data_IF_528567311562
#
_entry.id   IF_528567311562
#
_cell.length_a   1.000
_cell.length_b   1.000
_cell.length_c   1.000
_cell.angle_alpha   90.00
_cell.angle_beta   90.00
_cell.angle_gamma   90.00
#
_symmetry.space_group_name_H-M   'P 1'
#
loop_
_entity.id
_entity.type
_entity.pdbx_description
1 polymer ?
#
# COMPACT_ATOMS: atom_id res chain seq x y z
N UNK A 1 -22.73 13.27 -27.90
CA UNK A 1 -21.69 14.45 -27.50
C UNK A 1 -20.30 14.78 -27.99
N UNK A 2 -19.57 15.50 -28.27
CA UNK A 2 -18.44 15.98 -29.25
C UNK A 2 -17.54 14.47 -27.99
N UNK A 3 -16.58 14.02 -29.04
CA UNK A 3 -15.64 13.19 -28.79
C UNK A 3 -14.41 14.20 -27.67
N UNK A 4 -14.06 15.32 -28.21
CA UNK A 4 -13.47 15.93 -27.34
C UNK A 4 -13.75 16.01 -25.68
N UNK A 5 -14.81 16.54 -25.77
CA UNK A 5 -16.11 16.56 -24.61
C UNK A 5 -16.04 15.54 -23.55
N UNK A 6 -15.74 13.86 -24.23
CA UNK A 6 -16.16 12.79 -23.89
C UNK A 6 -14.44 12.49 -22.85
N UNK A 7 -13.30 12.59 -23.80
CA UNK A 7 -11.97 12.41 -23.17
C UNK A 7 -11.65 13.53 -21.96
N UNK A 8 -12.20 14.91 -21.98
CA UNK A 8 -11.88 15.58 -20.95
C UNK A 8 -12.88 15.56 -19.96
N UNK A 9 -14.07 15.03 -19.93
CA UNK A 9 -15.17 14.06 -18.51
C UNK A 9 -13.89 12.61 -17.92
N UNK A 10 -13.60 12.24 -19.10
CA UNK A 10 -13.12 10.80 -18.77
C UNK A 10 -11.68 11.34 -18.15
N UNK A 11 -11.05 11.55 -18.60
CA UNK A 11 -10.15 12.88 -18.14
C UNK A 11 -10.07 13.16 -16.58
N UNK A 12 -11.25 14.58 -16.51
CA UNK A 12 -11.02 14.71 -14.97
C UNK A 12 -11.91 13.88 -14.13
N UNK A 13 -12.53 13.34 -14.56
CA UNK A 13 -13.01 11.64 -13.72
C UNK A 13 -12.29 10.89 -13.20
N UNK A 14 -10.89 10.38 -13.78
CA UNK A 14 -9.99 9.96 -13.40
C UNK A 14 -9.23 10.25 -12.44
N UNK A 15 -8.94 11.46 -13.00
CA UNK A 15 -8.23 12.58 -11.96
C UNK A 15 -8.46 12.81 -10.63
N UNK A 16 -9.96 12.60 -10.46
CA UNK A 16 -10.65 13.07 -9.32
C UNK A 16 -11.03 11.58 -8.49
N UNK A 17 -10.93 10.42 -9.31
CA UNK A 17 -10.42 8.84 -8.62
C UNK A 17 -9.55 8.86 -8.18
N UNK A 18 -8.77 9.07 -8.51
CA UNK A 18 -6.64 9.21 -7.70
C UNK A 18 -6.53 10.01 -6.96
N UNK A 19 -7.09 11.51 -6.88
CA UNK A 19 -7.46 12.01 -5.68
C UNK A 19 -8.43 11.22 -4.33
N UNK A 20 -9.25 10.58 -4.56
CA UNK A 20 -10.12 10.38 -3.94
C UNK A 20 -9.48 8.86 -3.35
N UNK A 21 -8.65 7.88 -3.97
CA UNK A 21 -7.30 7.33 -3.45
C UNK A 21 -6.23 7.49 -2.72
N UNK A 22 -5.77 8.79 -3.26
CA UNK A 22 -4.62 9.59 -2.37
C UNK A 22 -5.59 9.45 -0.73
N UNK A 23 -6.35 10.15 -0.77
CA UNK A 23 -7.00 10.56 0.46
C UNK A 23 -7.08 9.53 1.36
N UNK A 24 -7.90 8.70 0.60
CA UNK A 24 -8.18 6.93 1.28
C UNK A 24 -6.72 6.48 1.94
N UNK A 25 -5.79 6.26 0.93
CA UNK A 25 -4.64 5.84 1.09
C UNK A 25 -3.87 6.58 2.60
N UNK A 26 -4.12 7.67 2.37
CA UNK A 26 -3.66 8.68 3.42
C UNK A 26 -4.41 8.44 5.31
N UNK A 27 -5.78 8.89 4.92
CA UNK A 27 -6.70 7.96 6.04
C UNK A 27 -6.36 6.19 6.45
N UNK A 28 -5.69 5.56 5.55
CA UNK A 28 -5.15 4.15 5.70
C UNK A 28 -4.18 4.19 6.46
N UNK A 29 -3.06 5.30 6.32
CA UNK A 29 -1.81 5.12 6.85
C UNK A 29 -1.84 5.67 8.09
N UNK A 30 -2.84 6.99 7.73
CA UNK A 30 -3.01 7.36 9.82
C UNK A 30 -3.63 6.54 10.67
N UNK A 31 -4.66 6.28 10.18
CA UNK A 31 -5.20 5.18 10.77
C UNK A 31 -4.79 4.25 11.04
N UNK A 32 -4.09 3.21 10.38
CA UNK A 32 -2.86 2.05 10.94
C UNK A 32 -1.99 2.61 11.55
N UNK A 33 -1.28 3.32 11.70
CA UNK A 33 -0.51 4.38 12.74
C UNK A 33 -0.93 4.59 13.85
N UNK A 34 -2.14 4.92 14.03
CA UNK A 34 -2.76 5.22 15.57
C UNK A 34 -3.60 3.90 15.70
N UNK A 35 -4.30 3.13 15.13
CA UNK A 35 -5.60 2.65 15.61
C UNK A 35 -4.55 1.09 16.10
N UNK A 36 -3.20 0.79 15.62
CA UNK A 36 -2.41 -0.63 16.51
C UNK A 36 -2.07 -0.08 17.60
N UNK A 37 -1.16 0.72 17.86
CA UNK A 37 -0.95 0.83 19.56
C UNK A 37 -2.00 1.75 20.27
N UNK A 38 -3.29 1.95 20.04
CA UNK A 38 -4.69 2.28 20.40
C UNK A 38 -5.21 0.89 20.57
N UNK A 39 -5.28 -0.28 20.01
CA UNK A 39 -6.39 -1.21 20.29
C UNK A 39 -5.45 -1.56 21.53
N UNK A 40 -3.96 -1.99 21.09
CA UNK A 40 -2.79 -2.70 22.19
C UNK A 40 -3.09 -2.35 23.21
N UNK A 41 -2.97 -0.88 23.60
CA UNK A 41 -3.49 -0.15 24.67
C UNK A 41 -4.81 -0.57 25.91
N UNK A 42 -5.42 -0.30 24.83
CA UNK A 42 -6.97 -0.55 25.32
C UNK A 42 -7.31 -2.68 25.68
N UNK A 43 -6.83 -3.33 24.86
CA UNK A 43 -6.44 -4.77 25.30
C UNK A 43 -6.03 -5.03 26.59
N UNK A 44 -5.41 -4.72 26.64
CA UNK A 44 -4.39 -4.40 27.97
C UNK A 44 -5.17 -3.92 28.69
N UNK A 45 -5.60 -2.73 28.81
CA UNK A 45 -6.82 -2.56 30.07
C UNK A 45 -7.87 -3.13 30.53
N UNK A 46 -8.41 -3.67 29.22
CA UNK A 46 -9.85 -4.94 29.70
C UNK A 46 -9.32 -5.76 29.75
N UNK A 47 -8.18 -6.47 29.87
CA UNK A 47 -7.91 -8.01 29.82
C UNK A 47 -8.85 -8.86 28.64
N UNK A 48 -8.83 -8.55 27.69
CA UNK A 48 -9.32 -8.71 26.82
C UNK A 48 -8.14 -9.75 25.34
N UNK A 49 -7.52 -9.81 26.38
CA UNK A 49 -5.90 -10.71 26.32
C UNK A 49 -5.94 -11.89 25.40
N UNK A 50 -7.33 -12.64 24.72
CA UNK A 50 -7.08 -13.29 23.62
C UNK A 50 -7.65 -12.45 22.44
N UNK A 51 -7.81 -11.65 22.05
CA UNK A 51 -7.74 -10.55 21.05
C UNK A 51 -6.71 -10.05 20.38
N UNK A 52 -5.16 -10.60 21.52
CA UNK A 52 -4.26 -9.85 20.94
C UNK A 52 -3.58 -11.00 19.86
N UNK A 53 -3.84 -11.84 19.38
CA UNK A 53 -3.58 -13.09 18.74
C UNK A 53 -4.28 -12.62 17.11
N UNK A 54 -4.75 -11.89 17.33
CA UNK A 54 -5.54 -11.45 16.04
C UNK A 54 -5.04 -10.33 15.28
N UNK A 55 -4.22 -9.35 16.58
CA UNK A 55 -3.51 -8.13 16.23
C UNK A 55 -2.59 -7.97 14.81
N UNK A 56 -1.50 -8.82 14.31
CA UNK A 56 -1.34 -9.44 13.70
C UNK A 56 -1.76 -9.21 12.32
N UNK A 57 -3.38 -9.88 12.53
CA UNK A 57 -4.17 -9.68 11.38
C UNK A 57 -4.56 -8.53 10.75
N UNK A 58 -4.89 -8.13 11.65
CA UNK A 58 -5.39 -6.23 11.52
C UNK A 58 -4.62 -5.72 10.43
N UNK A 59 -3.01 -6.09 11.18
CA UNK A 59 -1.76 -5.33 10.47
C UNK A 59 -2.24 -5.46 8.87
N UNK A 60 -2.23 -6.77 8.62
CA UNK A 60 -2.29 -7.44 7.44
C UNK A 60 -3.33 -6.98 6.71
N UNK A 61 -4.58 -6.81 7.10
CA UNK A 61 -5.86 -5.73 6.76
C UNK A 61 -5.30 -4.65 5.87
N UNK A 62 -4.23 -3.74 6.76
CA UNK A 62 -4.33 -2.26 6.95
C UNK A 62 -3.81 -2.39 5.64
N UNK A 63 -2.31 -3.31 5.56
CA UNK A 63 -1.31 -3.31 4.08
C UNK A 63 -2.15 -3.63 3.06
N UNK A 64 -2.78 -4.70 3.11
CA UNK A 64 -3.65 -5.09 1.26
C UNK A 64 -4.98 -3.95 1.44
N UNK A 65 -5.30 -3.70 2.22
CA UNK A 65 -6.20 -2.39 1.71
C UNK A 65 -5.07 -0.73 1.31
N UNK A 66 -4.02 -0.46 2.21
CA UNK A 66 -3.21 0.17 1.24
C UNK A 66 -2.94 -0.40 0.06
N UNK A 67 -2.35 -1.37 -0.04
CA UNK A 67 -1.55 -2.02 -1.59
C UNK A 67 -2.97 -1.91 -2.72
N UNK A 68 -4.02 -1.82 -2.05
CA UNK A 68 -5.29 -1.88 -3.19
C UNK A 68 -5.38 -0.59 -3.96
N UNK A 69 -5.70 0.07 -2.94
CA UNK A 69 -5.32 1.28 -3.30
C UNK A 69 -4.53 2.12 -4.33
N UNK A 70 -3.46 2.21 -4.05
CA UNK A 70 -2.20 2.14 -4.73
C UNK A 70 -2.41 1.37 -5.79
N UNK A 71 -2.47 0.46 -6.12
CA UNK A 71 -2.70 -0.34 -7.50
C UNK A 71 -4.44 0.32 -7.87
N UNK A 72 -5.25 0.91 -7.62
CA UNK A 72 -6.31 2.05 -8.13
C UNK A 72 -5.44 3.18 -8.94
N UNK A 73 -5.10 3.62 -8.03
CA UNK A 73 -4.15 5.15 -8.89
C UNK A 73 -2.92 4.57 -9.86
N UNK A 74 -2.77 3.61 -10.02
CA UNK A 74 -1.90 3.40 -10.73
C UNK A 74 -2.39 2.64 -11.90
N UNK A 75 -4.06 2.32 -12.41
CA UNK A 75 -4.49 1.62 -12.75
C UNK A 75 -5.10 2.76 -13.68
N UNK A 76 -5.62 3.83 -12.73
CA UNK A 76 -5.95 4.78 -13.39
C UNK A 76 -5.14 6.09 -13.88
N UNK A 77 -3.73 6.16 -13.61
CA UNK A 77 -2.65 6.33 -14.47
C UNK A 77 -2.44 5.79 -15.40
N UNK A 78 -2.09 4.58 -15.60
CA UNK A 78 -1.89 4.12 -16.81
C UNK A 78 -2.74 4.17 -17.77
N UNK A 79 -4.15 4.17 -17.50
CA UNK A 79 -5.32 4.68 -18.38
C UNK A 79 -5.26 5.53 -18.98
N UNK A 80 -4.78 6.97 -17.96
CA UNK A 80 -4.57 7.78 -18.72
C UNK A 80 -3.64 8.03 -19.70
N UNK A 81 -2.20 7.95 -19.49
CA UNK A 81 -1.34 7.86 -20.36
C UNK A 81 -1.50 6.89 -21.34
N UNK A 82 -2.17 5.79 -21.33
CA UNK A 82 -2.25 5.09 -22.73
C UNK A 82 -3.49 5.10 -23.68
N UNK A 83 -4.60 5.87 -22.83
CA UNK A 83 -5.65 5.79 -23.89
C UNK A 83 -5.89 7.11 -23.67
N UNK A 84 -5.88 8.20 -23.12
CA UNK A 84 -6.28 9.75 -23.35
C UNK A 84 -4.97 10.35 -23.86
N UNK A 85 -3.66 10.71 -23.36
CA UNK A 85 -3.09 11.47 -23.62
C UNK A 85 -2.52 11.48 -25.22
N UNK A 86 -2.34 9.68 -25.97
CA UNK A 86 -1.78 10.04 -27.04
C UNK A 86 -2.71 10.81 -27.67
N UNK A 87 -4.24 10.69 -27.40
CA UNK A 87 -5.28 11.41 -28.11
C UNK A 87 -4.78 12.81 -28.28
N UNK A 88 -4.50 13.65 -27.62
CA UNK A 88 -4.38 15.05 -27.50
C UNK A 88 -2.87 15.78 -28.53
N UNK A 89 -2.00 14.37 -28.79
CA UNK A 89 -0.99 14.88 -29.12
C UNK A 89 -0.16 15.49 -28.95
N UNK A 90 0.20 15.93 -27.58
CA UNK A 90 0.55 16.47 -26.80
C UNK A 90 1.65 15.62 -25.66
N UNK A 91 2.46 15.77 -25.02
CA UNK A 91 3.39 15.30 -23.52
C UNK A 91 2.28 15.55 -22.69
N UNK A 92 1.35 14.29 -22.07
CA UNK A 92 0.47 15.03 -20.79
C UNK A 92 1.46 14.35 -19.70
N UNK A 93 0.69 14.66 -18.25
CA UNK A 93 1.24 15.06 -17.15
C UNK A 93 1.77 13.52 -16.69
N UNK A 94 1.28 12.29 -16.86
CA UNK A 94 1.15 10.80 -16.55
C UNK A 94 2.81 10.61 -17.44
N UNK A 95 2.97 11.26 -18.60
CA UNK A 95 3.64 11.43 -19.24
C UNK A 95 4.94 11.52 -19.01
N UNK A 96 4.92 13.11 -18.53
CA UNK A 96 6.24 14.07 -17.67
C UNK A 96 6.12 13.16 -16.45
N UNK A 97 5.84 12.42 -15.71
CA UNK A 97 5.68 11.69 -14.53
C UNK A 97 6.57 10.55 -15.11
N UNK A 98 7.03 9.81 -15.82
CA UNK A 98 7.48 9.13 -16.35
C UNK A 98 8.87 9.41 -16.94
N UNK A 99 8.86 10.75 -17.27
CA UNK A 99 9.95 11.31 -18.69
C UNK A 99 11.62 11.17 -17.59
N UNK A 100 12.47 11.30 -18.00
CA UNK A 100 13.76 11.65 -17.59
C UNK A 100 13.52 12.75 -16.81
N UNK A 101 14.56 12.43 -15.66
CA UNK A 101 14.59 13.77 -14.74
C UNK A 101 14.75 14.98 -15.33
N UNK A 102 14.20 16.32 -14.87
CA UNK A 102 14.24 17.47 -14.76
C UNK A 102 16.07 17.84 -14.37
N UNK A 103 16.68 18.21 -15.69
CA UNK A 103 17.74 19.03 -15.00
C UNK A 103 17.90 19.67 -14.49
N UNK A 104 16.83 20.73 -14.18
CA UNK A 104 17.26 21.45 -13.90
C UNK A 104 16.88 21.63 -12.12
N UNK A 105 16.12 20.05 -11.88
CA UNK A 105 15.93 19.65 -10.34
C UNK A 105 17.03 18.19 -9.74
N UNK A 106 18.05 17.71 -10.89
CA UNK A 106 18.61 16.97 -11.11
C UNK A 106 18.19 15.73 -11.13
N UNK A 107 19.04 14.39 -10.99
CA UNK A 107 18.68 13.06 -11.33
C UNK A 107 17.56 12.06 -10.75
N UNK A 108 16.77 13.38 -9.94
CA UNK A 108 15.43 12.78 -9.26
C UNK A 108 14.39 12.50 -10.55
N UNK A 109 14.00 10.95 -10.47
CA UNK A 109 12.46 10.79 -10.73
C UNK A 109 11.58 11.49 -10.86
N UNK A 110 10.53 12.04 -11.07
CA UNK A 110 9.51 12.68 -10.68
C UNK A 110 8.48 11.59 -9.61
N UNK A 111 8.42 10.54 -10.05
CA UNK A 111 7.94 9.76 -8.76
C UNK A 111 8.36 9.12 -7.90
N UNK A 112 10.01 10.01 -7.21
CA UNK A 112 10.55 9.37 -6.34
C UNK A 112 10.12 9.40 -5.02
N UNK A 113 9.80 10.54 -4.81
CA UNK A 113 8.77 10.47 -3.14
C UNK A 113 8.04 9.92 -2.97
N UNK A 114 7.08 9.90 -4.16
CA UNK A 114 5.61 8.84 -4.01
C UNK A 114 6.35 7.08 -3.66
N UNK A 115 7.45 6.71 -4.38
CA UNK A 115 7.73 5.77 -4.23
C UNK A 115 8.60 4.95 -2.78
N UNK A 116 9.07 6.27 -2.19
CA UNK A 116 9.87 6.17 -1.06
C UNK A 116 8.81 6.31 -0.07
N UNK A 117 7.45 6.94 -0.17
CA UNK A 117 6.11 6.52 0.75
C UNK A 117 5.89 5.05 0.81
N UNK A 118 5.67 5.23 -0.30
CA UNK A 118 5.22 3.64 -0.17
C UNK A 118 5.98 2.49 0.35
N UNK A 119 7.44 2.55 -0.04
CA UNK A 119 8.24 1.97 1.07
C UNK A 119 8.24 2.08 2.33
N UNK A 120 8.29 3.36 2.88
CA UNK A 120 8.31 3.55 4.25
C UNK A 120 7.36 3.23 4.94
N UNK A 121 5.70 3.35 4.45
CA UNK A 121 4.68 2.70 4.96
C UNK A 121 5.11 0.85 5.37
N UNK A 122 5.42 0.33 4.12
CA UNK A 122 5.38 -1.40 4.03
C UNK A 122 6.40 -1.50 5.05
N UNK A 123 7.32 -0.94 5.21
CA UNK A 123 8.28 -0.67 6.21
C UNK A 123 8.38 -0.74 7.97
N UNK A 124 6.87 0.68 8.20
CA UNK A 124 6.20 0.31 9.44
C UNK A 124 5.77 -0.43 9.66
N UNK A 125 4.66 -0.95 8.55
CA UNK A 125 3.80 -2.17 8.74
C UNK A 125 4.32 -3.10 9.03
N UNK A 126 5.42 -3.81 8.51
CA UNK A 126 6.40 -4.91 8.72
C UNK A 126 6.87 -4.90 9.99
N UNK A 127 7.26 -3.30 10.59
CA UNK A 127 7.63 -3.38 12.32
C UNK A 127 6.28 -3.49 12.47
N UNK A 128 5.26 -3.35 12.52
CA UNK A 128 4.17 -3.29 13.55
C UNK A 128 3.55 -4.71 13.31
N UNK A 129 3.92 -5.61 12.36
CA UNK A 129 3.71 -6.86 11.97
C UNK A 129 4.25 -7.81 12.86
N UNK A 130 5.71 -7.57 12.56
CA UNK A 130 6.72 -8.20 13.96
C UNK A 130 6.56 -7.93 15.58
N UNK A 131 5.99 -7.01 15.65
CA UNK A 131 5.98 -6.47 17.34
C UNK A 131 4.71 -6.89 17.95
N UNK A 132 3.40 -6.68 17.38
CA UNK A 132 2.07 -7.39 17.22
C UNK A 132 2.34 -9.15 16.94
N UNK A 133 2.80 -9.66 16.26
CA UNK A 133 3.37 -10.87 16.72
C UNK A 133 4.08 -11.73 17.36
N UNK A 134 5.03 -10.84 17.90
CA UNK A 134 5.77 -11.24 19.24
C UNK A 134 5.22 -10.68 20.46
N UNK A 135 3.99 -10.12 20.33
CA UNK A 135 3.62 -9.75 21.87
C UNK A 135 2.17 -11.33 21.89
N UNK A 136 1.53 -11.49 20.65
CA UNK A 136 0.48 -12.65 20.92
C UNK A 136 1.30 -13.79 20.67
N UNK A 137 2.67 -14.35 20.41
CA UNK A 137 3.30 -15.22 20.30
C UNK A 137 3.28 -15.82 22.03
N UNK A 138 3.94 -14.73 22.72
CA UNK A 138 4.45 -13.82 24.43
C UNK A 138 2.81 -14.51 25.60
N UNK A 139 2.11 -14.12 24.96
CA UNK A 139 0.76 -14.10 25.29
C UNK A 139 0.46 -16.16 24.98
N UNK A 140 0.17 -16.20 23.66
CA UNK A 140 0.34 -17.93 23.78
C UNK A 140 1.01 -19.02 24.83
N UNK A 141 2.48 -18.20 24.90
CA UNK A 141 2.82 -18.99 26.15
C UNK A 141 2.70 -18.79 27.19
N UNK A 142 2.05 -17.81 27.58
CA UNK A 142 1.50 -17.65 28.99
C UNK A 142 0.39 -18.13 29.30
N UNK A 143 -0.35 -18.06 28.28
CA UNK A 143 -1.88 -18.84 28.72
C UNK A 143 -2.06 -20.24 28.27
N UNK A 144 -1.34 -20.74 27.36
CA UNK A 144 -1.15 -22.33 26.67
C UNK A 144 0.07 -22.99 27.29
N UNK A 145 1.25 -22.44 27.58
CA UNK A 145 2.22 -23.50 27.99
C UNK A 145 3.46 -23.15 26.85
N UNK A 146 4.28 -23.65 27.66
CA UNK A 146 5.64 -23.38 25.87
C UNK A 146 5.36 -24.05 24.67
N UNK A 147 4.72 -24.99 24.84
CA UNK A 147 4.27 -26.01 23.22
C UNK A 147 3.31 -25.11 21.89
N UNK A 148 2.82 -24.21 22.91
CA UNK A 148 2.00 -22.97 22.01
C UNK A 148 2.64 -22.10 21.27
N UNK A 149 3.99 -22.16 21.20
CA UNK A 149 5.14 -20.99 20.41
C UNK A 149 4.81 -21.71 19.40
N UNK A 150 5.19 -23.21 18.83
CA UNK A 150 5.38 -23.86 17.74
C UNK A 150 4.11 -23.56 16.57
N UNK A 151 3.05 -23.89 17.11
CA UNK A 151 1.92 -23.51 16.06
C UNK A 151 1.67 -22.04 15.98
N UNK A 152 1.82 -21.34 16.93
CA UNK A 152 1.59 -19.82 16.65
C UNK A 152 2.76 -18.99 15.87
N UNK A 153 3.90 -19.42 16.14
CA UNK A 153 5.30 -18.83 15.09
C UNK A 153 4.82 -19.58 13.40
N UNK A 154 4.61 -20.62 13.38
CA UNK A 154 4.57 -21.02 12.28
C UNK A 154 3.13 -20.64 11.39
N UNK A 155 2.16 -20.73 12.23
CA UNK A 155 1.14 -19.58 11.51
C UNK A 155 1.23 -17.85 11.45
N UNK A 156 1.97 -17.19 11.91
CA UNK A 156 2.29 -16.28 11.53
C UNK A 156 3.79 -15.69 10.80
N UNK A 157 4.58 -17.22 11.02
CA UNK A 157 5.79 -16.77 9.89
C UNK A 157 5.05 -17.26 8.25
N UNK A 158 4.06 -17.79 7.89
CA UNK A 158 3.74 -18.56 6.76
C UNK A 158 2.40 -17.20 6.62
N UNK A 159 2.00 -16.67 7.32
CA UNK A 159 1.58 -14.91 7.17
C UNK A 159 1.81 -14.14 6.40
N UNK A 160 3.13 -13.94 7.03
CA UNK A 160 4.38 -12.75 6.98
C UNK A 160 4.84 -13.37 5.65
N UNK A 161 5.16 -14.45 5.30
CA UNK A 161 6.12 -14.50 3.83
C UNK A 161 4.66 -14.48 3.06
N UNK A 162 3.42 -15.16 3.13
CA UNK A 162 2.43 -14.82 2.17
C UNK A 162 2.42 -13.15 1.90
N UNK A 163 2.66 -12.41 3.22
CA UNK A 163 2.59 -11.20 2.76
C UNK A 163 3.26 -9.99 1.71
N UNK A 164 4.76 -10.36 2.34
CA UNK A 164 5.93 -10.51 1.85
C UNK A 164 6.08 -10.63 0.13
N UNK A 165 5.45 -11.70 -0.07
CA UNK A 165 5.38 -12.35 -1.46
C UNK A 165 4.02 -11.63 -2.34
N UNK A 166 3.09 -11.61 -1.75
CA UNK A 166 2.11 -10.80 -2.17
C UNK A 166 2.53 -9.33 -2.85
N UNK A 167 3.14 -8.06 -1.60
CA UNK A 167 3.92 -7.27 -1.73
C UNK A 167 5.08 -7.28 -2.93
N UNK A 168 5.87 -7.90 -3.07
CA UNK A 168 6.77 -7.68 -3.74
C UNK A 168 6.59 -8.35 -5.38
N UNK A 169 5.42 -9.24 -5.23
CA UNK A 169 4.56 -8.71 -6.89
C UNK A 169 3.60 -7.96 -7.27
N UNK A 170 3.12 -7.65 -6.09
CA UNK A 170 1.94 -6.95 -6.34
C UNK A 170 1.98 -5.47 -6.26
N UNK A 171 3.19 -4.54 -5.91
CA UNK A 171 3.18 -3.45 -5.61
C UNK A 171 3.58 -2.56 -7.11
N UNK A 172 3.19 -1.81 -8.08
CA UNK A 172 3.75 -1.45 -8.83
C UNK A 172 4.28 0.03 -8.49
N UNK A 173 5.18 0.20 -8.95
CA UNK A 173 6.17 1.58 -8.59
C UNK A 173 5.99 2.71 -9.87
N UNK A 174 5.13 1.78 -10.76
CA UNK A 174 5.13 2.73 -12.07
C UNK A 174 3.88 2.56 -13.02
N UNK A 175 3.70 3.50 -13.64
CA UNK A 175 2.37 2.83 -14.20
C UNK A 175 2.64 2.25 -15.80
N UNK A 176 3.65 2.54 -16.20
CA UNK A 176 4.57 1.74 -17.43
C UNK A 176 4.20 -0.06 -16.72
N UNK A 177 4.08 -0.68 -17.18
CA UNK A 177 4.80 -2.07 -16.98
C UNK A 177 5.65 -2.75 -17.11
N UNK A 178 6.14 -3.87 -16.35
CA UNK A 178 7.54 -4.30 -17.00
C UNK A 178 7.86 -4.85 -18.09
N UNK A 179 6.36 -5.11 -18.64
CA UNK A 179 6.60 -5.89 -20.03
C UNK A 179 6.55 -4.54 -21.04
N UNK A 180 6.15 -3.23 -20.63
CA UNK A 180 6.44 -1.98 -21.77
C UNK A 180 7.90 -1.39 -21.76
N UNK A 181 8.48 -1.68 -20.45
CA UNK A 181 10.02 -1.54 -20.76
C UNK A 181 11.05 -2.19 -21.08
N UNK A 182 10.14 -3.56 -21.61
CA UNK A 182 11.32 -4.27 -22.61
C UNK A 182 10.90 -4.68 -23.71
N UNK A 183 9.53 -3.99 -24.29
CA UNK A 183 9.59 -3.60 -25.25
C UNK A 183 10.14 -2.21 -26.11
#
# INVERSE_FOLDING_TARGET
MDDRTFLELEYLTLRKEIEDCLERSFQIMVGGATLIPILTGVIQSYKATPILMALPMMVVVIALLYLNQWNSIMRCGRYIRTRIEPQLGVAGWESWLESAPDPNVGEVHNRLVDTYLVYAFYLLTAGYYFATAFIAITYAREAYGAVSIWPALGVYAAIGLAMIAIILRRVPTNTTTRKERLA
#
